data_IF_605911625603
#
_entry.id   IF_605911625603
#
_cell.length_a   1.000
_cell.length_b   1.000
_cell.length_c   1.000
_cell.angle_alpha   90.00
_cell.angle_beta   90.00
_cell.angle_gamma   90.00
#
_symmetry.space_group_name_H-M   'P 1'
#
loop_
_entity.id
_entity.type
_entity.pdbx_description
1 polymer ?
#
# COMPACT_ATOMS: atom_id res chain seq x y z
N UNK A 1 -37.58 54.01 -15.84
CA UNK A 1 -35.71 54.72 -15.66
C UNK A 1 -34.98 53.85 -15.19
N UNK A 2 -34.37 53.58 -15.95
CA UNK A 2 -33.10 52.62 -15.72
C UNK A 2 -31.77 52.89 -15.59
N UNK A 3 -30.95 52.56 -14.65
CA UNK A 3 -29.48 52.89 -14.27
C UNK A 3 -28.86 52.12 -14.88
N UNK A 4 -27.45 52.24 -15.08
CA UNK A 4 -26.63 51.15 -15.90
C UNK A 4 -25.68 50.45 -15.65
N UNK A 5 -25.58 49.00 -16.30
CA UNK A 5 -24.50 48.11 -15.94
C UNK A 5 -23.29 49.01 -16.49
N UNK A 6 -22.03 49.08 -15.32
CA UNK A 6 -20.61 49.05 -16.06
C UNK A 6 -19.75 47.68 -16.20
N UNK A 7 -19.81 46.50 -17.29
CA UNK A 7 -18.83 45.84 -17.92
C UNK A 7 -17.44 46.28 -17.66
N UNK A 8 -16.31 45.78 -16.72
CA UNK A 8 -15.01 46.23 -16.76
C UNK A 8 -14.56 44.65 -17.20
N UNK A 9 -14.39 44.06 -18.62
CA UNK A 9 -13.48 43.37 -19.20
C UNK A 9 -11.85 43.82 -18.47
N UNK A 10 -11.07 42.53 -18.07
CA UNK A 10 -9.40 42.76 -17.48
C UNK A 10 -8.94 41.76 -18.50
N UNK A 11 -8.05 42.08 -19.46
CA UNK A 11 -7.13 41.01 -20.30
C UNK A 11 -6.46 40.28 -19.36
N UNK A 12 -5.99 38.98 -19.00
CA UNK A 12 -5.19 37.98 -18.78
C UNK A 12 -3.89 37.87 -19.09
N UNK A 13 -3.54 38.80 -19.26
CA UNK A 13 -1.53 38.98 -19.91
C UNK A 13 -0.90 39.86 -18.92
N UNK A 14 -1.13 40.25 -18.10
CA UNK A 14 0.30 41.70 -17.58
C UNK A 14 0.38 40.83 -16.04
N UNK A 15 -0.51 40.19 -15.53
CA UNK A 15 0.42 39.45 -14.22
C UNK A 15 1.43 38.37 -14.02
N UNK A 16 2.32 38.12 -15.28
CA UNK A 16 3.40 37.21 -15.21
C UNK A 16 4.53 37.48 -15.42
N UNK A 17 5.11 38.97 -14.84
CA UNK A 17 6.47 39.59 -15.40
C UNK A 17 6.90 39.93 -14.26
N UNK A 18 6.26 39.96 -13.06
CA UNK A 18 6.93 41.21 -12.18
C UNK A 18 7.50 40.29 -11.12
N UNK A 19 7.92 39.04 -10.76
CA UNK A 19 7.93 37.95 -10.03
C UNK A 19 9.35 37.44 -9.96
N UNK A 20 9.81 37.46 -10.82
CA UNK A 20 11.17 37.04 -11.10
C UNK A 20 12.32 38.02 -10.95
N UNK A 21 12.34 39.15 -10.68
CA UNK A 21 13.55 40.04 -10.47
C UNK A 21 13.52 40.66 -8.98
N UNK A 22 13.51 39.93 -7.69
CA UNK A 22 13.28 40.73 -6.20
C UNK A 22 13.92 39.70 -5.42
N UNK A 23 14.76 38.79 -6.08
CA UNK A 23 15.77 37.47 -5.08
C UNK A 23 17.34 37.73 -5.36
N UNK A 24 17.63 38.95 -6.27
CA UNK A 24 19.07 38.84 -6.27
C UNK A 24 19.37 40.64 -6.03
N UNK A 25 19.82 40.51 -4.82
CA UNK A 25 20.81 41.70 -4.39
C UNK A 25 19.97 41.95 -2.81
N UNK A 26 21.14 42.63 -2.03
CA UNK A 26 21.51 42.79 -0.86
C UNK A 26 21.93 41.48 0.19
N UNK A 27 22.70 42.17 1.50
CA UNK A 27 23.75 41.65 1.25
C UNK A 27 24.44 40.48 2.63
N UNK A 28 25.98 40.43 2.59
CA UNK A 28 25.85 39.30 3.79
C UNK A 28 26.63 40.29 5.13
N UNK A 29 25.30 40.03 6.32
CA UNK A 29 26.35 40.04 7.77
C UNK A 29 26.80 38.99 8.02
N UNK A 30 27.92 39.06 8.31
CA UNK A 30 28.49 37.62 9.41
C UNK A 30 27.89 38.52 10.53
N UNK A 31 27.54 37.12 11.49
CA UNK A 31 27.69 36.91 12.48
C UNK A 31 28.28 35.44 13.06
N UNK A 32 29.13 35.55 13.60
CA UNK A 32 30.20 34.13 14.36
C UNK A 32 28.95 33.80 15.11
N UNK A 33 28.42 32.36 14.93
CA UNK A 33 28.25 31.72 16.49
C UNK A 33 27.92 30.34 15.86
N UNK A 34 28.70 29.29 16.43
CA UNK A 34 28.69 28.46 16.87
C UNK A 34 28.61 27.35 15.58
N UNK A 35 29.68 26.74 15.02
CA UNK A 35 29.56 25.69 13.89
C UNK A 35 28.91 24.42 14.43
N UNK A 36 27.88 24.11 14.52
CA UNK A 36 26.87 22.76 14.62
C UNK A 36 27.16 22.09 13.65
N UNK A 37 27.80 21.24 13.47
CA UNK A 37 27.64 20.40 12.16
C UNK A 37 26.26 19.70 12.25
N UNK A 38 25.94 20.32 11.42
CA UNK A 38 24.31 19.44 10.50
C UNK A 38 24.75 18.18 9.96
N UNK A 39 24.72 17.03 11.00
CA UNK A 39 25.00 15.65 10.59
C UNK A 39 23.82 15.76 8.98
N UNK A 40 24.37 15.58 8.15
CA UNK A 40 23.25 15.21 6.63
C UNK A 40 23.62 13.57 6.44
N UNK A 41 22.39 13.16 6.79
CA UNK A 41 22.15 11.99 5.88
C UNK A 41 22.88 10.90 6.41
N UNK A 42 22.18 10.23 7.82
CA UNK A 42 23.01 8.67 8.13
C UNK A 42 22.13 8.09 7.31
N UNK A 43 22.63 7.10 6.53
CA UNK A 43 21.46 5.66 6.32
C UNK A 43 20.58 5.28 7.22
N UNK A 44 19.62 5.24 7.32
CA UNK A 44 18.88 4.93 8.58
C UNK A 44 18.57 3.02 8.89
N UNK A 45 18.92 2.32 7.87
CA UNK A 45 18.82 0.90 8.23
C UNK A 45 19.30 0.05 6.63
N UNK A 46 20.35 -0.53 6.85
CA UNK A 46 20.44 -1.50 5.96
C UNK A 46 19.56 -2.67 5.81
N UNK A 47 18.97 -2.85 4.63
CA UNK A 47 17.53 -3.98 4.00
C UNK A 47 17.46 -5.12 4.90
N UNK A 48 19.25 -5.71 5.60
CA UNK A 48 19.19 -6.41 6.10
C UNK A 48 18.43 -6.89 7.30
N UNK A 49 18.49 -6.37 8.19
CA UNK A 49 17.62 -6.15 9.79
C UNK A 49 16.20 -6.41 9.96
N UNK A 50 15.81 -6.59 9.16
CA UNK A 50 14.28 -6.58 8.82
C UNK A 50 13.76 -8.27 8.33
N UNK A 51 14.93 -8.85 8.54
CA UNK A 51 14.38 -10.81 8.74
C UNK A 51 14.72 -11.21 9.75
N UNK A 52 13.52 -11.53 10.34
CA UNK A 52 13.76 -12.50 11.88
C UNK A 52 13.14 -13.87 11.21
N UNK A 53 14.05 -15.08 11.48
CA UNK A 53 13.60 -16.47 11.49
C UNK A 53 12.80 -16.89 12.58
N UNK A 54 11.89 -17.52 12.91
CA UNK A 54 11.24 -17.99 14.01
C UNK A 54 11.54 -18.39 14.81
N UNK A 55 12.87 -19.15 14.93
CA UNK A 55 13.80 -19.69 16.13
C UNK A 55 14.64 -18.34 16.61
N UNK A 56 14.25 -17.14 16.35
CA UNK A 56 15.27 -16.16 16.80
C UNK A 56 14.32 -14.56 17.31
N UNK A 57 12.81 -15.07 17.14
CA UNK A 57 12.50 -14.10 17.19
C UNK A 57 12.16 -13.28 19.16
N UNK A 58 11.79 -14.07 19.92
CA UNK A 58 12.17 -13.88 21.56
C UNK A 58 13.31 -13.23 21.60
N UNK A 59 14.68 -13.48 21.10
CA UNK A 59 15.89 -12.75 21.44
C UNK A 59 16.22 -11.13 20.81
N UNK A 60 15.18 -11.36 19.93
CA UNK A 60 15.33 -10.03 19.00
C UNK A 60 14.34 -9.13 18.47
N UNK A 61 13.67 -9.24 19.23
CA UNK A 61 12.10 -8.38 18.72
C UNK A 61 12.27 -7.21 19.97
N UNK A 62 12.39 -6.30 19.31
CA UNK A 62 12.42 -4.69 19.71
C UNK A 62 11.29 -4.23 19.37
N UNK A 63 10.10 -3.70 20.11
CA UNK A 63 8.58 -3.33 19.88
C UNK A 63 8.63 -2.28 18.83
N UNK A 64 9.35 -1.24 19.21
CA UNK A 64 9.72 -0.33 18.20
C UNK A 64 10.44 0.20 16.73
N UNK A 65 10.82 -1.42 16.27
CA UNK A 65 11.28 -1.64 15.35
C UNK A 65 10.31 -2.64 14.77
N UNK A 66 10.45 -2.33 13.03
CA UNK A 66 9.56 -3.16 12.17
C UNK A 66 10.20 -4.43 11.64
N UNK A 67 9.37 -5.26 11.69
CA UNK A 67 10.36 -6.83 11.56
C UNK A 67 8.92 -7.67 10.37
N UNK A 68 9.75 -8.31 9.86
CA UNK A 68 9.04 -9.11 8.71
C UNK A 68 9.72 -10.66 9.24
N UNK A 69 8.66 -11.60 9.40
CA UNK A 69 8.64 -12.92 9.17
C UNK A 69 8.44 -13.64 8.06
N UNK A 70 9.25 -13.57 7.29
CA UNK A 70 9.49 -15.07 6.77
C UNK A 70 8.70 -16.45 6.47
N UNK A 71 7.44 -16.25 5.68
CA UNK A 71 6.61 -17.73 5.57
C UNK A 71 6.26 -18.11 7.00
N UNK A 72 6.03 -17.31 7.74
CA UNK A 72 5.53 -17.91 9.28
C UNK A 72 4.26 -18.05 9.64
N UNK A 73 3.41 -17.61 8.62
CA UNK A 73 2.01 -17.59 8.48
C UNK A 73 1.38 -19.03 7.39
N UNK A 74 2.26 -19.55 6.98
CA UNK A 74 1.80 -20.37 5.72
C UNK A 74 0.83 -22.09 6.01
N UNK A 75 0.48 -21.46 7.10
CA UNK A 75 -0.48 -22.78 8.06
C UNK A 75 -2.07 -22.16 8.11
N UNK A 76 -1.97 -20.68 8.04
CA UNK A 76 -3.31 -20.41 8.20
C UNK A 76 -4.11 -21.04 7.23
N UNK A 77 -5.58 -21.99 7.31
CA UNK A 77 -6.49 -22.34 6.90
C UNK A 77 -6.71 -21.71 5.05
N UNK A 78 -6.86 -20.33 5.56
CA UNK A 78 -6.99 -19.67 4.19
C UNK A 78 -6.13 -19.79 3.13
N UNK A 79 -4.77 -20.18 3.30
CA UNK A 79 -4.14 -20.69 1.89
C UNK A 79 -4.40 -21.40 1.13
N UNK A 80 -4.73 -22.82 1.92
CA UNK A 80 -5.40 -24.24 1.17
C UNK A 80 -6.87 -23.64 1.19
N UNK A 81 -7.61 -22.64 1.49
CA UNK A 81 -8.91 -22.75 1.39
C UNK A 81 -9.24 -22.03 0.58
N UNK A 82 -9.02 -20.65 0.08
CA UNK A 82 -9.19 -19.62 -0.62
C UNK A 82 -8.26 -19.51 -2.12
N UNK A 83 -7.27 -19.96 -2.20
CA UNK A 83 -6.48 -20.05 -3.17
C UNK A 83 -6.21 -21.28 -3.59
N UNK A 84 -5.87 -21.29 -5.30
CA UNK A 84 -5.79 -22.22 -6.19
C UNK A 84 -4.62 -22.65 -6.61
N UNK A 85 -3.92 -23.80 -7.11
CA UNK A 85 -3.06 -23.86 -7.90
C UNK A 85 -2.87 -24.35 -9.70
N UNK A 86 -2.72 -23.75 -10.31
CA UNK A 86 -3.07 -24.38 -11.69
C UNK A 86 -1.46 -23.75 -12.48
N UNK A 87 -1.38 -25.35 -12.67
CA UNK A 87 -0.41 -25.59 -13.75
C UNK A 87 -0.83 -24.98 -15.42
N UNK A 88 -0.18 -23.83 -16.10
CA UNK A 88 -0.30 -23.58 -17.03
C UNK A 88 1.31 -23.89 -17.77
N UNK A 89 1.08 -24.73 -18.75
CA UNK A 89 1.99 -25.27 -20.08
C UNK A 89 1.97 -23.79 -20.91
N UNK A 90 3.59 -22.94 -20.78
CA UNK A 90 3.34 -22.46 -22.02
C UNK A 90 3.83 -23.31 -23.46
N UNK A 91 2.56 -23.43 -23.96
CA UNK A 91 3.31 -23.17 -25.45
C UNK A 91 3.84 -22.21 -26.18
N UNK A 92 4.58 -21.96 -26.31
CA UNK A 92 5.04 -20.76 -27.80
C UNK A 92 4.90 -20.29 -28.76
N UNK A 93 3.70 -19.78 -29.03
CA UNK A 93 3.12 -20.03 -30.42
C UNK A 93 4.35 -19.34 -30.99
N UNK A 94 5.41 -18.68 -30.93
CA UNK A 94 6.46 -18.03 -31.85
C UNK A 94 7.72 -18.56 -31.74
N UNK A 95 7.64 -20.40 -31.63
CA UNK A 95 8.96 -21.11 -31.74
C UNK A 95 8.42 -22.08 -33.28
N UNK A 96 9.48 -21.68 -34.34
CA UNK A 96 9.18 -22.60 -35.30
C UNK A 96 9.37 -23.80 -35.25
N UNK A 97 8.15 -24.75 -35.14
CA UNK A 97 8.49 -26.82 -34.88
C UNK A 97 10.23 -26.88 -35.39
N UNK A 98 10.91 -26.32 -36.42
CA UNK A 98 11.87 -26.46 -37.30
C UNK A 98 13.12 -26.66 -36.55
N UNK A 99 13.01 -26.04 -34.88
CA UNK A 99 14.33 -25.67 -34.09
C UNK A 99 14.10 -26.41 -33.26
N UNK A 100 13.53 -27.38 -32.88
CA UNK A 100 13.47 -28.89 -31.96
C UNK A 100 14.48 -29.71 -32.65
N UNK A 101 15.75 -29.92 -31.93
CA UNK A 101 16.42 -30.56 -31.66
C UNK A 101 15.90 -31.92 -31.01
N UNK A 102 15.75 -32.96 -31.61
CA UNK A 102 15.29 -34.51 -31.35
C UNK A 102 15.81 -34.30 -30.16
N UNK A 103 14.85 -34.71 -29.07
CA UNK A 103 15.59 -35.17 -27.20
C UNK A 103 14.92 -34.20 -26.33
N UNK A 104 14.75 -33.00 -26.55
CA UNK A 104 14.50 -31.73 -25.51
C UNK A 104 13.48 -31.02 -25.32
N UNK A 105 12.00 -31.86 -24.96
CA UNK A 105 10.82 -30.73 -24.33
C UNK A 105 11.01 -30.32 -23.33
N UNK A 106 11.72 -29.38 -22.81
CA UNK A 106 11.67 -28.33 -22.38
C UNK A 106 10.10 -27.52 -21.67
N UNK A 107 9.08 -27.67 -21.40
CA UNK A 107 7.76 -27.18 -21.64
C UNK A 107 7.90 -26.72 -20.00
N UNK A 108 8.20 -25.43 -19.80
CA UNK A 108 8.37 -24.86 -18.73
C UNK A 108 7.34 -24.83 -17.94
N UNK A 109 6.49 -25.34 -16.97
CA UNK A 109 5.35 -25.30 -16.05
C UNK A 109 5.09 -23.79 -15.35
N UNK A 110 4.71 -22.89 -15.59
CA UNK A 110 4.32 -21.44 -14.90
C UNK A 110 3.20 -21.97 -13.75
N UNK A 111 3.28 -22.13 -12.72
CA UNK A 111 1.97 -22.25 -11.49
C UNK A 111 1.63 -20.73 -11.24
N UNK A 112 0.39 -21.08 -11.91
CA UNK A 112 -0.46 -19.71 -11.92
C UNK A 112 -1.25 -19.92 -10.54
N UNK A 113 -1.41 -18.65 -9.80
CA UNK A 113 -2.06 -18.54 -8.60
C UNK A 113 -3.56 -18.21 -8.82
N UNK A 114 -4.81 -18.60 -8.47
CA UNK A 114 -6.10 -18.04 -8.43
C UNK A 114 -6.98 -18.12 -7.02
N UNK A 115 -8.27 -17.42 -7.65
CA UNK A 115 -9.10 -18.26 -5.93
C UNK A 115 -9.74 -19.54 -6.01
N UNK A 116 -9.95 -19.92 -5.11
CA UNK A 116 -10.96 -21.27 -4.74
C UNK A 116 -12.43 -20.87 -5.12
N UNK A 117 -12.82 -20.73 -6.68
CA UNK A 117 -13.68 -19.66 -6.45
C UNK A 117 -15.13 -20.95 -5.94
N UNK A 118 -15.43 -22.34 -6.00
CA UNK A 118 -15.97 -23.20 -5.32
C UNK A 118 -15.74 -22.79 -3.79
N UNK A 119 -15.25 -22.42 -3.22
CA UNK A 119 -15.00 -22.30 -1.49
C UNK A 119 -15.58 -21.01 -1.26
N UNK A 120 -15.00 -19.72 -2.26
CA UNK A 120 -15.17 -18.67 -2.02
C UNK A 120 -17.11 -18.08 -2.30
N UNK A 121 -17.41 -18.60 -3.02
CA UNK A 121 -18.68 -18.21 -4.14
C UNK A 121 -19.98 -18.66 -3.39
N UNK A 122 -19.35 -19.74 -2.17
CA UNK A 122 -20.87 -20.01 -0.68
C UNK A 122 -21.01 -18.35 -0.19
N UNK A 123 -20.42 -17.65 -0.24
CA UNK A 123 -20.15 -16.73 0.48
C UNK A 123 -20.60 -15.43 0.13
N UNK A 124 -21.49 -15.70 -1.40
CA UNK A 124 -21.04 -14.39 -2.62
C UNK A 124 -22.21 -13.26 -2.45
N UNK A 125 -23.51 -13.77 -1.24
CA UNK A 125 -24.36 -12.89 -0.89
C UNK A 125 -23.84 -12.04 0.44
N UNK A 126 -22.88 -11.78 0.62
CA UNK A 126 -22.55 -11.32 2.15
C UNK A 126 -22.29 -9.83 1.43
N UNK A 127 -22.56 -8.75 1.75
CA UNK A 127 -22.78 -7.40 1.46
C UNK A 127 -21.03 -6.95 2.09
N UNK A 128 -19.99 -6.65 1.52
CA UNK A 128 -18.79 -5.89 1.94
C UNK A 128 -18.49 -4.32 1.29
N UNK A 129 -17.86 -4.27 1.81
CA UNK A 129 -17.15 -2.76 1.68
C UNK A 129 -16.33 -3.01 0.65
N UNK A 130 -16.61 -2.45 -0.64
CA UNK A 130 -15.48 -1.70 -1.85
C UNK A 130 -15.21 -0.32 -1.83
N UNK A 131 -13.73 -0.36 -1.88
CA UNK A 131 -13.76 0.73 -2.55
C UNK A 131 -13.38 0.66 -4.17
N UNK A 132 -13.33 2.06 -4.69
CA UNK A 132 -13.59 1.90 -6.46
C UNK A 132 -12.69 3.21 -6.46
N UNK A 133 -11.64 2.77 -7.30
CA UNK A 133 -10.72 3.79 -7.71
C UNK A 133 -10.74 4.15 -9.10
N UNK A 134 -11.69 5.07 -9.89
CA UNK A 134 -11.47 5.00 -11.31
C UNK A 134 -10.67 6.16 -11.76
N UNK A 135 -9.56 5.74 -13.34
CA UNK A 135 -9.09 6.74 -13.97
C UNK A 135 -9.61 7.57 -14.60
N UNK A 136 -9.86 8.66 -14.92
CA UNK A 136 -10.54 9.26 -16.19
C UNK A 136 -9.31 10.21 -16.61
N UNK A 137 -9.24 9.93 -17.80
CA UNK A 137 -8.34 10.74 -19.14
C UNK A 137 -8.00 12.41 -18.66
N UNK A 138 -9.81 13.30 -18.21
CA UNK A 138 -9.54 14.45 -18.54
C UNK A 138 -9.65 15.08 -16.78
N UNK A 139 -10.10 13.77 -16.04
CA UNK A 139 -11.06 14.21 -14.57
C UNK A 139 -9.69 13.40 -13.91
N UNK A 140 -9.02 13.29 -13.88
CA UNK A 140 -8.00 12.45 -13.01
C UNK A 140 -8.31 11.02 -12.22
N UNK A 141 -8.23 10.65 -11.53
CA UNK A 141 -8.80 9.41 -10.61
C UNK A 141 -9.76 9.99 -9.55
N UNK A 142 -10.84 9.14 -9.68
CA UNK A 142 -12.44 9.46 -8.49
C UNK A 142 -12.02 7.95 -7.74
N UNK A 143 -12.56 8.67 -6.56
CA UNK A 143 -12.84 7.47 -5.81
C UNK A 143 -14.02 7.29 -5.08
N UNK A 144 -14.67 6.58 -4.70
CA UNK A 144 -15.99 5.97 -3.89
C UNK A 144 -16.04 4.90 -3.12
N UNK A 145 -16.77 4.71 -2.24
CA UNK A 145 -16.70 3.57 -1.12
C UNK A 145 -18.49 3.68 -1.41
N UNK A 146 -18.58 1.90 -1.60
CA UNK A 146 -20.12 1.29 -1.36
C UNK A 146 -19.98 0.02 -0.82
N UNK A 147 -20.92 -0.76 -0.57
CA UNK A 147 -21.72 -2.08 -0.35
C UNK A 147 -21.52 -3.10 -1.31
N UNK A 148 -21.58 -3.84 -1.22
CA UNK A 148 -22.19 -5.05 -2.81
C UNK A 148 -22.00 -6.24 -2.18
N UNK A 149 -22.43 -7.06 -2.81
CA UNK A 149 -22.14 -8.26 -2.84
C UNK A 149 -21.16 -9.35 -3.03
N UNK A 150 -20.32 -10.17 -2.29
CA UNK A 150 -18.60 -10.50 -1.99
C UNK A 150 -18.80 -10.71 -3.78
N UNK A 151 -19.92 -11.37 -4.38
CA UNK A 151 -19.93 -12.13 -5.68
C UNK A 151 -19.42 -11.19 -6.54
N UNK A 152 -19.52 -9.87 -6.38
CA UNK A 152 -19.16 -9.10 -7.24
C UNK A 152 -17.91 -8.72 -7.45
N UNK A 153 -17.63 -8.86 -6.22
CA UNK A 153 -15.73 -8.79 -6.12
C UNK A 153 -15.19 -9.85 -6.89
N UNK A 154 -15.57 -11.03 -6.64
CA UNK A 154 -15.40 -12.49 -6.56
C UNK A 154 -15.07 -12.40 -8.65
N UNK A 155 -16.07 -12.38 -9.15
CA UNK A 155 -16.49 -12.12 -10.91
C UNK A 155 -14.96 -10.68 -11.23
N UNK A 156 -15.30 -9.80 -10.79
CA UNK A 156 -14.29 -8.65 -10.59
C UNK A 156 -12.71 -9.24 -10.74
N UNK A 157 -12.47 -10.30 -9.69
CA UNK A 157 -10.84 -10.58 -9.51
C UNK A 157 -10.65 -11.82 -10.46
N UNK A 158 -11.88 -12.62 -11.55
CA UNK A 158 -11.66 -13.87 -11.87
C UNK A 158 -11.41 -13.36 -13.41
N UNK A 159 -12.12 -12.06 -13.88
CA UNK A 159 -11.81 -11.56 -15.29
C UNK A 159 -10.20 -11.94 -15.55
N UNK A 160 -9.83 -12.44 -16.86
CA UNK A 160 -8.62 -12.31 -17.22
C UNK A 160 -7.75 -11.00 -17.63
N UNK A 161 -8.70 -10.16 -18.43
CA UNK A 161 -8.10 -8.43 -18.68
C UNK A 161 -9.50 -8.18 -18.01
N UNK A 162 -9.17 -7.28 -16.34
CA UNK A 162 -9.83 -6.69 -15.93
C UNK A 162 -9.96 -4.86 -16.65
N UNK A 163 -11.17 -4.09 -16.51
CA UNK A 163 -11.00 -3.19 -16.90
C UNK A 163 -9.93 -2.16 -16.89
N UNK A 164 -9.56 -1.60 -17.79
CA UNK A 164 -7.85 -0.99 -17.31
C UNK A 164 -8.32 0.14 -16.64
N UNK A 165 -9.32 1.22 -16.59
CA UNK A 165 -9.49 2.27 -15.92
C UNK A 165 -10.48 2.24 -14.35
N UNK A 166 -11.07 1.24 -14.33
CA UNK A 166 -11.02 0.91 -12.90
C UNK A 166 -10.84 -0.40 -12.07
N UNK A 167 -10.18 0.02 -10.66
CA UNK A 167 -9.77 -1.05 -9.72
C UNK A 167 -11.10 -1.02 -8.54
N UNK A 168 -11.37 -2.20 -8.29
CA UNK A 168 -12.06 -3.21 -7.01
C UNK A 168 -11.32 -3.29 -6.11
N UNK A 169 -11.29 -2.54 -4.73
CA UNK A 169 -10.90 -3.20 -3.58
C UNK A 169 -11.42 -3.24 -2.71
N UNK A 170 -11.57 -4.12 -1.99
CA UNK A 170 -11.86 -4.98 -0.22
C UNK A 170 -11.16 -4.44 0.52
N UNK A 171 -11.52 -3.45 1.13
CA UNK A 171 -10.51 -2.71 1.98
C UNK A 171 -10.82 -2.94 3.61
N UNK A 172 -10.26 -3.16 4.58
CA UNK A 172 -10.87 -2.91 5.98
C UNK A 172 -12.15 -3.37 6.61
N UNK A 173 -12.43 -4.46 5.49
CA UNK A 173 -13.79 -5.54 5.85
C UNK A 173 -13.16 -6.09 7.66
N UNK A 174 -13.89 -6.06 8.81
CA UNK A 174 -13.70 -6.33 9.92
C UNK A 174 -13.64 -8.23 9.54
N UNK A 175 -12.92 -8.62 10.47
CA UNK A 175 -12.89 -10.77 10.49
C UNK A 175 -14.17 -10.96 11.22
N UNK A 176 -14.58 -10.09 12.17
CA UNK A 176 -15.96 -10.08 13.04
C UNK A 176 -17.43 -9.97 12.55
N UNK A 177 -17.24 -9.78 10.92
CA UNK A 177 -18.21 -9.05 10.18
C UNK A 177 -18.51 -10.55 8.88
N UNK A 178 -17.33 -11.24 9.09
CA UNK A 178 -17.24 -12.61 7.91
C UNK A 178 -18.34 -13.87 8.63
N UNK A 179 -18.87 -14.10 7.70
CA UNK A 179 -18.74 -15.51 7.79
C UNK A 179 -18.23 -16.59 8.80
N UNK A 180 -18.74 -17.49 9.94
CA UNK A 180 -17.78 -18.15 10.66
C UNK A 180 -17.00 -19.07 10.11
N UNK A 181 -17.43 -19.58 9.30
CA UNK A 181 -16.35 -20.24 8.59
C UNK A 181 -15.54 -20.21 7.79
N UNK A 182 -15.75 -18.54 7.09
CA UNK A 182 -14.07 -17.65 6.54
C UNK A 182 -13.83 -17.11 7.87
N UNK A 183 -14.36 -16.51 8.98
CA UNK A 183 -13.55 -16.44 10.03
C UNK A 183 -12.37 -17.35 10.42
N UNK A 184 -12.86 -18.35 10.63
CA UNK A 184 -12.49 -19.48 11.33
C UNK A 184 -11.45 -19.98 10.06
N UNK A 185 -10.89 -19.32 9.02
CA UNK A 185 -9.60 -19.66 8.28
C UNK A 185 -8.81 -18.43 8.35
N UNK A 186 -9.07 -17.65 9.51
CA UNK A 186 -8.38 -16.40 9.95
C UNK A 186 -8.06 -16.33 11.34
N UNK A 187 -7.75 -17.74 11.70
CA UNK A 187 -6.93 -17.87 13.49
C UNK A 187 -6.17 -16.91 13.60
N UNK A 188 -6.40 -15.69 15.31
CA UNK A 188 -5.54 -15.01 15.62
C UNK A 188 -4.34 -15.44 15.82
N UNK A 189 -3.27 -14.90 15.51
CA UNK A 189 -2.11 -16.09 15.47
C UNK A 189 -0.99 -15.84 16.63
N UNK A 190 -1.09 -16.88 17.23
CA UNK A 190 -0.40 -17.21 18.47
C UNK A 190 0.95 -16.50 18.86
N UNK A 191 1.90 -16.01 17.57
CA UNK A 191 2.97 -14.84 17.83
C UNK A 191 2.47 -13.76 18.35
N UNK A 192 1.24 -12.95 18.41
CA UNK A 192 0.84 -11.94 18.91
C UNK A 192 1.25 -11.39 20.36
N UNK A 193 1.53 -12.57 21.11
CA UNK A 193 2.03 -12.72 22.64
C UNK A 193 3.24 -12.26 22.23
N UNK A 194 4.20 -13.07 21.93
CA UNK A 194 5.71 -12.91 21.63
C UNK A 194 6.13 -11.41 21.04
N UNK A 195 5.10 -10.81 20.24
CA UNK A 195 4.90 -9.27 19.74
C UNK A 195 4.70 -8.08 20.99
N UNK A 196 4.56 -8.74 22.05
CA UNK A 196 3.99 -7.82 23.26
C UNK A 196 2.69 -7.42 23.12
N UNK A 197 1.94 -8.27 22.28
CA UNK A 197 0.42 -8.29 22.75
C UNK A 197 -0.10 -8.97 23.89
N UNK A 198 -0.83 -8.33 24.53
CA UNK A 198 -1.55 -8.43 26.03
C UNK A 198 -2.84 -9.16 25.72
N UNK A 199 -2.87 -9.84 24.72
CA UNK A 199 -4.35 -10.81 24.44
C UNK A 199 -5.27 -9.84 23.87
N UNK A 200 -5.19 -8.94 24.10
CA UNK A 200 -6.63 -7.73 23.52
C UNK A 200 -6.00 -7.46 21.75
N UNK A 201 -7.00 -7.88 21.03
CA UNK A 201 -7.04 -7.59 19.75
C UNK A 201 -7.94 -6.65 19.42
N UNK A 202 -7.71 -5.30 18.91
CA UNK A 202 -8.30 -4.02 18.83
C UNK A 202 -9.33 -3.69 17.65
N UNK A 203 -8.07 -4.30 16.73
CA UNK A 203 -9.13 -5.14 15.42
C UNK A 203 -8.89 -6.01 14.27
N UNK A 204 -9.15 -6.31 13.58
CA UNK A 204 -8.66 -7.08 12.06
C UNK A 204 -9.33 -6.84 11.03
N UNK A 205 -8.54 -6.77 10.08
CA UNK A 205 -9.17 -6.66 8.83
C UNK A 205 -8.79 -7.42 7.82
N UNK A 206 -9.52 -7.94 6.73
CA UNK A 206 -9.41 -9.03 5.44
C UNK A 206 -9.03 -7.83 4.31
N UNK A 207 -8.14 -7.58 3.79
CA UNK A 207 -7.80 -7.22 2.22
C UNK A 207 -8.53 -7.69 1.38
N UNK A 208 -8.87 -7.79 0.53
CA UNK A 208 -9.08 -8.12 -1.22
C UNK A 208 -9.22 -7.33 -2.59
N UNK A 209 -8.43 -7.88 -3.55
CA UNK A 209 -8.86 -7.60 -4.76
C UNK A 209 -7.18 -8.16 -5.52
N UNK A 210 -8.05 -7.22 -7.11
CA UNK A 210 -6.59 -7.55 -8.12
C UNK A 210 -5.71 -6.23 -7.85
N UNK A 211 -3.95 -7.08 -8.59
CA UNK A 211 -3.07 -6.07 -8.94
C UNK A 211 -3.26 -4.65 -9.69
N UNK A 212 -2.86 -3.85 -10.03
CA UNK A 212 -2.07 -3.25 -8.64
C UNK A 212 -3.19 -2.43 -7.44
N UNK A 213 -3.01 -3.20 -6.36
CA UNK A 213 -3.67 -1.96 -5.10
C UNK A 213 -2.83 -0.83 -4.40
N UNK A 214 -3.15 -0.02 -3.76
CA UNK A 214 -2.77 0.86 -3.25
C UNK A 214 -3.53 1.19 -2.21
N UNK A 215 -2.59 1.65 -1.04
CA UNK A 215 -2.59 1.93 0.55
C UNK A 215 -1.86 3.31 0.44
N UNK A 216 -2.43 4.48 0.58
CA UNK A 216 -1.61 5.82 0.93
C UNK A 216 -0.68 5.83 1.85
N UNK A 217 -0.06 6.51 1.96
CA UNK A 217 0.87 7.19 3.41
C UNK A 217 -0.14 7.38 5.03
N UNK A 218 -0.47 6.74 5.72
CA UNK A 218 -0.76 6.69 6.17
C UNK A 218 0.32 6.32 8.20
N UNK A 219 -0.34 6.36 8.99
CA UNK A 219 -0.14 5.80 10.55
C UNK A 219 -1.26 5.17 11.09
N UNK A 220 -1.30 3.77 11.96
CA UNK A 220 -2.28 3.21 12.59
C UNK A 220 -2.04 3.70 14.00
N UNK A 221 -3.19 3.85 14.98
CA UNK A 221 -3.25 3.77 16.52
C UNK A 221 -2.79 2.70 17.32
N UNK A 222 -2.83 1.73 16.69
CA UNK A 222 -1.33 0.50 17.51
C UNK A 222 -0.62 -0.66 16.65
N UNK A 223 0.27 -1.20 17.07
CA UNK A 223 0.86 -1.84 17.01
C UNK A 223 0.13 -2.86 15.76
N UNK A 224 0.26 -3.26 14.28
CA UNK A 224 -0.11 -3.90 13.58
C UNK A 224 0.53 -5.10 13.16
N UNK A 225 0.07 -6.64 13.02
CA UNK A 225 0.55 -7.74 12.68
C UNK A 225 -0.24 -7.81 10.95
N UNK A 226 0.55 -7.51 10.33
CA UNK A 226 0.13 -7.85 8.39
C UNK A 226 0.49 -8.73 8.09
N UNK A 227 -0.23 -9.83 7.45
CA UNK A 227 0.17 -11.22 6.96
C UNK A 227 -0.47 -11.18 5.20
N UNK A 228 0.60 -11.65 4.85
CA UNK A 228 0.08 -11.59 3.20
C UNK A 228 -0.63 -13.01 2.22
N UNK A 229 -1.67 -13.61 2.27
CA UNK A 229 -1.89 -15.00 2.00
C UNK A 229 -1.92 -15.11 0.41
N UNK A 230 -1.95 -14.24 -0.76
CA UNK A 230 -1.63 -13.83 -1.92
C UNK A 230 -1.45 -12.94 -2.41
N UNK A 231 -0.35 -12.90 -3.74
CA UNK A 231 0.10 -11.98 -4.03
C UNK A 231 1.24 -11.57 -3.70
N UNK A 232 1.78 -10.47 -3.66
CA UNK A 232 3.03 -9.71 -3.46
C UNK A 232 2.44 -8.25 -3.48
N UNK A 233 2.58 -7.87 -1.98
CA UNK A 233 2.67 -6.63 -1.51
C UNK A 233 3.89 -5.42 -1.08
N UNK A 234 4.56 -4.49 -1.22
CA UNK A 234 5.34 -3.93 -0.88
C UNK A 234 5.11 -2.78 -0.03
N UNK A 235 5.92 -2.63 1.15
CA UNK A 235 5.78 -1.84 2.37
C UNK A 235 6.47 -0.90 2.15
N UNK A 236 6.79 0.12 2.37
CA UNK A 236 7.28 1.44 2.60
C UNK A 236 7.18 1.95 3.99
N UNK A 237 7.86 1.95 5.37
CA UNK A 237 7.73 2.23 6.50
C UNK A 237 8.47 3.16 6.76
N UNK A 238 7.97 4.05 7.59
CA UNK A 238 9.31 5.48 7.98
C UNK A 238 8.95 5.55 9.41
N UNK A 239 9.92 6.08 10.15
CA UNK A 239 9.88 6.05 11.90
C UNK A 239 8.67 7.32 11.98
N UNK A 240 7.85 7.60 13.07
CA UNK A 240 7.35 8.56 13.29
C UNK A 240 7.74 9.65 13.14
N UNK A 241 8.76 10.15 13.50
CA UNK A 241 9.25 11.55 13.04
C UNK A 241 9.17 11.95 11.64
N UNK A 242 9.56 11.23 10.96
CA UNK A 242 9.88 11.30 9.58
C UNK A 242 8.92 11.03 8.63
N UNK A 243 7.88 10.17 8.47
CA UNK A 243 6.99 10.02 8.33
C UNK A 243 5.83 11.35 8.42
N UNK A 244 5.92 12.34 9.71
CA UNK A 244 5.31 13.08 10.36
C UNK A 244 5.88 14.74 9.32
N UNK A 245 7.20 14.41 8.99
CA UNK A 245 8.08 15.51 8.35
C UNK A 245 7.35 15.54 6.68
N UNK A 246 7.17 14.17 6.55
CA UNK A 246 7.10 14.49 5.49
C UNK A 246 5.64 14.42 4.58
N UNK A 247 4.41 14.04 5.56
CA UNK A 247 2.93 14.40 5.29
C UNK A 247 2.91 15.58 5.52
N UNK A 248 3.49 16.60 6.87
CA UNK A 248 3.20 18.04 6.94
C UNK A 248 4.03 18.99 5.67
N UNK A 249 5.28 18.43 5.38
CA UNK A 249 6.10 19.13 3.92
C UNK A 249 5.11 19.04 2.48
N UNK A 250 4.25 18.09 2.84
CA UNK A 250 3.12 17.71 1.43
C UNK A 250 2.34 18.66 1.49
N UNK A 251 1.79 18.62 2.84
CA UNK A 251 0.46 19.33 3.10
C UNK A 251 0.50 21.07 2.90
N UNK A 252 1.65 21.28 3.31
CA UNK A 252 2.60 22.67 3.22
C UNK A 252 2.08 23.01 2.08
N UNK A 253 2.70 22.31 1.25
CA UNK A 253 2.77 23.06 -0.44
C UNK A 253 0.78 23.08 -0.49
N UNK A 254 0.19 22.74 -0.54
CA UNK A 254 -1.11 22.97 -0.94
C UNK A 254 -2.00 23.47 -0.02
N UNK A 255 -1.54 24.52 0.67
CA UNK A 255 -2.02 24.96 2.29
C UNK A 255 -2.96 24.60 2.70
N UNK A 256 -2.88 23.08 2.89
CA UNK A 256 -3.91 22.40 4.01
C UNK A 256 -2.78 22.33 5.80
N UNK A 257 -3.35 23.26 6.34
CA UNK A 257 -3.05 23.56 7.63
C UNK A 257 -4.02 22.47 8.57
N UNK A 258 -3.81 21.51 9.79
CA UNK A 258 -4.25 20.96 10.22
C UNK A 258 -5.07 19.58 10.13
N UNK A 259 -5.17 19.19 9.33
CA UNK A 259 -6.02 17.30 9.19
C UNK A 259 -5.20 16.51 9.38
N UNK A 260 -5.69 15.74 9.77
CA UNK A 260 -5.21 13.98 11.00
C UNK A 260 -4.56 13.04 9.89
N UNK A 261 -3.85 12.68 10.20
CA UNK A 261 -2.68 11.80 9.71
C UNK A 261 -3.26 10.63 9.95
N UNK A 262 -4.37 10.12 10.57
CA UNK A 262 -5.34 9.01 11.61
C UNK A 262 -6.13 8.84 10.23
N UNK A 263 -6.87 9.47 9.31
CA UNK A 263 -7.55 9.71 8.24
C UNK A 263 -6.95 8.42 7.81
N UNK A 264 -8.73 8.11 7.54
CA UNK A 264 -8.36 7.08 6.46
C UNK A 264 -9.64 6.92 5.55
N UNK A 265 -9.71 8.15 4.94
CA UNK A 265 -10.85 8.52 4.47
C UNK A 265 -10.77 8.64 2.69
N UNK A 266 -12.08 8.99 2.23
CA UNK A 266 -11.72 9.34 0.52
C UNK A 266 -10.93 10.51 0.14
N UNK A 267 -10.50 11.31 1.08
CA UNK A 267 -9.71 12.44 0.74
C UNK A 267 -8.55 12.18 0.46
N UNK A 268 -7.77 11.17 1.09
CA UNK A 268 -6.48 10.19 0.88
C UNK A 268 -6.11 9.71 -0.59
N UNK A 269 -7.55 9.59 -1.10
CA UNK A 269 -7.75 8.37 -2.10
C UNK A 269 -7.36 8.97 -3.80
N UNK A 270 -8.01 10.87 -3.82
CA UNK A 270 -7.91 11.32 -4.32
C UNK A 270 -7.14 12.40 -4.51
N UNK A 271 -7.10 12.90 -5.59
CA UNK A 271 -6.40 14.54 -5.82
C UNK A 271 -5.12 15.11 -5.55
N UNK A 272 -4.72 16.08 -5.76
CA UNK A 272 -3.37 16.18 -6.12
C UNK A 272 -2.53 15.84 -4.71
N UNK A 273 -3.04 15.98 -3.13
CA UNK A 273 -2.06 15.86 -2.17
C UNK A 273 -1.83 14.28 -2.33
N UNK A 274 -2.50 13.36 -2.79
CA UNK A 274 -2.38 11.74 -2.87
C UNK A 274 -1.34 11.55 -3.69
N UNK A 275 -1.37 12.24 -4.81
CA UNK A 275 -0.28 12.32 -5.89
C UNK A 275 1.09 12.52 -5.11
N UNK A 276 0.79 14.14 -4.95
CA UNK A 276 2.24 14.28 -4.35
C UNK A 276 3.05 13.48 -2.96
N UNK A 277 1.99 12.72 -2.23
CA UNK A 277 2.34 12.36 -1.34
C UNK A 277 2.73 10.96 -1.73
N UNK A 278 2.16 9.92 -2.94
CA UNK A 278 2.26 8.79 -3.81
C UNK A 278 3.88 9.21 -4.31
N UNK A 279 4.23 10.30 -4.86
CA UNK A 279 5.48 10.57 -5.53
C UNK A 279 6.75 10.56 -4.63
N UNK A 280 6.34 11.71 -3.61
CA UNK A 280 7.44 11.43 -2.08
C UNK A 280 7.57 10.22 -2.00
N UNK A 281 6.83 9.59 -1.27
CA UNK A 281 6.51 7.98 -0.97
C UNK A 281 7.57 7.17 -2.18
N UNK A 282 7.16 7.05 -3.45
CA UNK A 282 7.19 6.19 -4.03
C UNK A 282 7.95 6.36 -5.66
N UNK A 283 8.37 7.92 -5.60
CA UNK A 283 9.32 8.21 -6.70
C UNK A 283 10.66 7.96 -6.62
N UNK A 284 11.62 8.01 -7.60
CA UNK A 284 12.59 7.94 -8.28
C UNK A 284 13.84 7.77 -7.25
N UNK A 285 14.73 6.87 -6.92
CA UNK A 285 15.63 6.63 -5.86
C UNK A 285 17.07 7.17 -6.91
N UNK A 286 16.96 7.98 -7.90
CA UNK A 286 18.21 8.64 -8.68
C UNK A 286 18.42 10.15 -8.38
N UNK A 287 17.75 10.46 -7.45
CA UNK A 287 17.64 12.12 -7.30
C UNK A 287 18.54 12.40 -5.59
N UNK A 288 19.80 13.38 -5.70
CA UNK A 288 20.20 13.16 -4.35
C UNK A 288 19.27 13.15 -3.36
N UNK A 289 17.89 13.67 -3.38
CA UNK A 289 17.12 13.88 -2.46
C UNK A 289 16.17 12.88 -2.48
N UNK A 290 15.68 11.51 -3.33
CA UNK A 290 15.66 10.19 -2.61
C UNK A 290 16.54 9.40 -2.16
N UNK A 291 16.69 9.98 -0.89
CA UNK A 291 17.53 9.55 0.16
C UNK A 291 16.52 8.57 0.92
N UNK A 292 16.32 7.30 1.02
CA UNK A 292 15.54 6.28 1.52
C UNK A 292 14.78 7.00 2.99
N UNK A 293 13.70 8.05 3.34
CA UNK A 293 13.34 8.28 4.33
C UNK A 293 12.69 6.87 5.41
N UNK A 294 12.84 5.62 4.77
CA UNK A 294 12.18 4.65 5.28
C UNK A 294 13.10 3.31 5.04
N UNK A 295 12.09 2.60 5.45
CA UNK A 295 12.66 1.11 5.38
C UNK A 295 11.72 0.25 4.27
N UNK A 296 11.71 -0.82 3.45
CA UNK A 296 11.04 -1.36 2.53
C UNK A 296 11.35 -3.28 2.89
N UNK A 297 9.77 -3.03 2.88
CA UNK A 297 9.59 -4.65 3.00
C UNK A 297 8.84 -5.26 1.77
N UNK A 298 8.90 -6.23 0.91
CA UNK A 298 8.39 -6.90 -0.30
C UNK A 298 7.61 -8.13 0.40
N UNK A 299 6.70 -8.26 0.97
CA UNK A 299 5.67 -9.51 1.46
C UNK A 299 5.16 -10.62 0.40
N UNK A 300 5.74 -11.74 0.59
CA UNK A 300 4.95 -13.00 -0.43
C UNK A 300 3.91 -13.50 0.39
N UNK A 301 3.27 -14.44 -0.07
CA UNK A 301 2.89 -15.78 0.56
C UNK A 301 3.62 -16.05 1.90
N UNK A 302 2.79 -16.33 2.64
CA UNK A 302 3.37 -16.37 4.03
C UNK A 302 3.87 -15.53 4.86
N UNK A 303 4.40 -14.23 4.39
CA UNK A 303 5.15 -13.64 4.99
C UNK A 303 4.01 -13.00 6.09
N UNK A 304 4.60 -12.43 7.47
CA UNK A 304 4.02 -11.48 8.07
C UNK A 304 4.88 -10.36 8.18
N UNK A 305 4.60 -9.01 8.51
CA UNK A 305 4.96 -7.63 8.93
C UNK A 305 4.78 -7.30 10.32
N UNK A 306 5.41 -7.36 11.19
CA UNK A 306 5.30 -6.31 12.33
C UNK A 306 5.25 -4.57 11.92
N UNK A 307 4.07 -3.97 12.34
CA UNK A 307 4.51 -2.46 12.11
C UNK A 307 4.38 -2.03 13.71
N UNK A 308 4.96 -1.49 14.10
CA UNK A 308 5.34 -0.75 15.48
C UNK A 308 3.96 -0.01 15.59
N UNK A 309 3.81 0.78 16.47
CA UNK A 309 3.08 1.82 16.75
C UNK A 309 3.46 3.29 16.05
N UNK A 310 2.74 3.99 15.65
CA UNK A 310 3.22 4.97 15.30
C UNK A 310 3.91 4.94 14.10
N UNK A 311 4.72 4.41 13.29
CA UNK A 311 5.01 3.90 12.33
C UNK A 311 4.35 4.26 11.03
N UNK A 312 4.63 4.93 10.02
CA UNK A 312 3.51 5.20 8.95
C UNK A 312 4.75 4.80 7.79
N UNK A 313 3.14 4.03 7.31
CA UNK A 313 3.80 3.04 6.09
C UNK A 313 2.37 3.08 4.69
N UNK A 314 3.34 2.89 3.61
CA UNK A 314 2.13 3.22 2.38
C UNK A 314 2.16 1.88 1.91
N UNK A 315 1.29 0.96 1.52
CA UNK A 315 1.43 -0.11 0.63
C UNK A 315 1.07 -0.14 -0.92
N UNK A 316 1.99 -1.15 -1.57
CA UNK A 316 1.02 -1.55 -2.74
C UNK A 316 1.29 -2.84 -3.25
N UNK A 317 0.33 -3.38 -3.81
CA UNK A 317 0.01 -4.79 -4.15
C UNK A 317 0.22 -4.78 -5.61
N UNK A 318 1.13 -5.80 -6.16
CA UNK A 318 1.94 -5.76 -7.44
C UNK A 318 1.60 -6.90 -7.99
N UNK A 319 1.99 -7.09 -9.28
CA UNK A 319 2.35 -8.60 -10.11
C UNK A 319 0.93 -8.92 -10.85
N UNK A 320 0.40 -10.52 -11.16
CA UNK A 320 -0.86 -10.80 -11.76
C UNK A 320 -1.28 -11.71 -10.18
N UNK A 321 -2.61 -12.03 -10.93
CA UNK A 321 -3.48 -12.43 -9.77
C UNK A 321 -4.03 -12.00 -8.82
N UNK A 322 -4.89 -12.76 -7.60
CA UNK A 322 -5.10 -12.28 -6.37
C UNK A 322 -4.37 -11.58 -5.53
N UNK A 323 -4.68 -10.63 -4.84
CA UNK A 323 -3.88 -10.02 -3.88
C UNK A 323 -4.87 -9.98 -2.49
N UNK A 324 -3.95 -10.91 -1.60
CA UNK A 324 -5.17 -10.91 0.10
C UNK A 324 -4.04 -10.95 0.81
N UNK A 325 -4.68 -9.96 1.83
CA UNK A 325 -3.72 -9.54 2.71
C UNK A 325 -4.77 -9.62 4.06
N UNK A 326 -4.44 -10.33 5.50
CA UNK A 326 -4.77 -9.83 6.89
C UNK A 326 -3.98 -8.98 7.50
N UNK A 327 -4.61 -8.57 8.70
CA UNK A 327 -4.28 -8.25 9.81
C UNK A 327 -4.93 -7.68 10.83
N UNK A 328 -3.76 -7.90 11.83
CA UNK A 328 -4.69 -7.35 13.56
C UNK A 328 -3.89 -6.58 14.17
N UNK A 329 -4.88 -5.08 14.18
CA UNK A 329 -4.19 -4.60 15.51
C UNK A 329 -4.41 -5.17 17.05
N UNK A 330 -3.33 -4.80 17.66
CA UNK A 330 -3.59 -5.40 18.75
C UNK A 330 -2.62 -3.96 20.10
N UNK A 331 -3.07 -4.34 21.43
CA UNK A 331 -2.86 -3.75 22.49
C UNK A 331 -1.70 -4.35 23.44
#
# INVERSE_FOLDING_TARGET
MSSPTFLVRVDPSSAMRSVARSLLTMPTRRSKHGQGKVKTGRKIFKTAKCVLLPNKLEKAFEADTPLRMKRMFEDLPAYQKWISQIEESLEDPDVPRSKFRRGSKQTSLTVKTTLNNEYLEQFGDMSVPLERSEQHPQNGTTFDRFDAPFSFLLEFMKAKAGPTNYRLYLAQHSLSDLPEAMRADLPTPDIMKSLGGKGDIYGSSLWMGKAPTRTPLHRDPNPNLFVQISGRKTVRLMRPEVGKELYEKVRAMYNKSGGSANLRGEEMMQGEEFNALERAVWGDKSSERGQSMGVEATLKKGDGLYIPKGWWHAVRGEGKGPIISVNWWFR
#
